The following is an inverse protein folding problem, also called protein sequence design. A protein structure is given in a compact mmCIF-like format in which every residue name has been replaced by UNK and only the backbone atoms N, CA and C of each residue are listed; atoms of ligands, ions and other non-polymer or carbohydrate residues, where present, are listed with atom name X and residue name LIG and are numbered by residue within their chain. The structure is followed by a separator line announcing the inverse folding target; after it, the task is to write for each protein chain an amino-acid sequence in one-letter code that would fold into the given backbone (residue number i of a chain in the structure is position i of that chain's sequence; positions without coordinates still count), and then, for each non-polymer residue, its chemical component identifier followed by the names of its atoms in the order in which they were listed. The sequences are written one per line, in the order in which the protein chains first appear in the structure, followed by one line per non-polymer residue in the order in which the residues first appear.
data_IF_542026177650
#
_entry.id   IF_542026177650
#
_cell.length_a   1.000
_cell.length_b   1.000
_cell.length_c   1.000
_cell.angle_alpha   90.00
_cell.angle_beta   90.00
_cell.angle_gamma   90.00
#
_symmetry.space_group_name_H-M   'P 1'
#
loop_
_entity.id
_entity.type
_entity.pdbx_description
1 polymer ?
#
# COMPACT_ATOMS: atom_id res chain seq x y z
N UNK A 1 3.45 -1.89 25.02
CA UNK A 1 4.25 -0.67 24.22
C UNK A 1 2.48 -0.74 23.43
N UNK A 2 2.13 0.43 23.44
CA UNK A 2 1.34 0.39 21.71
C UNK A 2 1.52 -0.08 20.69
N UNK A 3 0.77 -0.71 20.26
CA UNK A 3 0.89 -1.34 18.67
C UNK A 3 0.54 -0.79 17.57
N UNK A 4 0.84 -0.75 16.68
CA UNK A 4 1.07 0.14 15.24
C UNK A 4 -0.29 -0.02 14.43
N UNK A 5 -0.52 0.48 13.28
CA UNK A 5 -1.64 0.33 12.37
C UNK A 5 -1.21 1.08 11.15
N UNK A 6 -1.92 0.58 10.36
CA UNK A 6 -1.18 0.67 8.63
C UNK A 6 -2.66 0.19 7.92
N UNK A 7 -3.07 1.38 7.44
CA UNK A 7 -4.58 1.51 6.39
C UNK A 7 -3.69 1.72 4.94
N UNK A 8 -4.34 0.51 3.97
CA UNK A 8 -3.59 1.00 2.45
C UNK A 8 -4.92 0.47 1.62
N UNK A 9 -4.61 1.67 1.18
CA UNK A 9 -5.77 1.29 -0.52
C UNK A 9 -5.38 0.86 -2.12
N UNK A 10 -5.45 0.06 -2.59
CA UNK A 10 -5.41 -0.03 -3.81
C UNK A 10 -6.40 0.35 -5.05
N UNK A 11 -5.84 -0.09 -6.45
CA UNK A 11 -6.79 0.13 -7.01
C UNK A 11 -7.43 1.36 -7.34
N UNK A 12 -6.41 2.20 -7.07
CA UNK A 12 -7.44 3.54 -7.16
C UNK A 12 -7.13 4.35 -8.74
N UNK A 13 -8.18 4.77 -9.43
CA UNK A 13 -8.78 5.09 -10.93
C UNK A 13 -9.99 6.45 -10.86
N UNK A 14 -9.81 6.92 -11.54
CA UNK A 14 -10.88 7.55 -11.59
C UNK A 14 -12.07 7.01 -11.51
N UNK A 15 -12.78 5.99 -11.78
CA UNK A 15 -14.01 5.17 -11.58
C UNK A 15 -14.23 4.63 -10.18
N UNK A 16 -12.69 4.69 -9.04
CA UNK A 16 -12.86 3.77 -7.79
C UNK A 16 -12.37 5.09 -7.14
N UNK A 17 -11.79 6.59 -6.98
CA UNK A 17 -11.36 7.31 -6.62
C UNK A 17 -12.68 8.14 -5.39
N UNK A 18 -13.50 8.08 -6.22
CA UNK A 18 -14.95 8.73 -5.35
C UNK A 18 -15.30 7.60 -3.94
N UNK A 19 -15.61 6.23 -3.80
CA UNK A 19 -14.79 5.61 -2.51
C UNK A 19 -14.00 5.76 -2.38
N UNK A 20 -12.93 5.65 -2.67
CA UNK A 20 -11.53 6.10 -1.60
C UNK A 20 -11.58 7.20 -1.08
N UNK A 21 -12.44 8.54 -1.46
CA UNK A 21 -12.32 10.12 -1.08
C UNK A 21 -13.29 9.78 0.13
N UNK A 22 -14.22 9.25 0.05
CA UNK A 22 -15.43 8.53 1.09
C UNK A 22 -14.85 7.75 2.06
N UNK A 23 -14.22 6.97 1.84
CA UNK A 23 -13.52 5.61 2.69
C UNK A 23 -12.40 7.03 3.41
N UNK A 24 -11.41 7.61 3.03
CA UNK A 24 -10.38 8.44 3.44
C UNK A 24 -10.95 9.19 4.67
N UNK A 25 -12.11 10.39 4.38
CA UNK A 25 -12.60 11.12 4.70
C UNK A 25 -13.33 10.35 6.48
N UNK A 26 -13.91 9.22 6.21
CA UNK A 26 -13.89 8.54 7.44
C UNK A 26 -12.67 8.17 8.65
N UNK A 27 -11.81 7.98 7.74
CA UNK A 27 -10.56 7.45 8.33
C UNK A 27 -10.04 8.98 8.52
N UNK A 28 -9.75 10.22 8.09
CA UNK A 28 -9.37 11.22 8.64
C UNK A 28 -10.27 11.93 10.10
N UNK A 29 -11.40 11.55 10.18
CA UNK A 29 -12.49 11.64 11.51
C UNK A 29 -11.60 11.02 12.63
N UNK A 30 -11.27 10.09 12.82
CA UNK A 30 -10.48 8.80 13.50
C UNK A 30 -8.72 9.46 13.32
N UNK A 31 -8.55 10.45 12.79
CA UNK A 31 -7.04 10.77 12.48
C UNK A 31 -5.84 9.85 12.32
N UNK A 32 -6.41 8.63 11.22
CA UNK A 32 -5.56 7.78 10.90
C UNK A 32 -5.66 8.23 8.92
N UNK A 33 -3.90 8.12 8.99
CA UNK A 33 -3.46 8.53 7.52
C UNK A 33 -3.73 7.14 6.53
N UNK A 34 -3.09 6.96 5.70
CA UNK A 34 -3.97 5.96 4.52
C UNK A 34 -2.50 5.66 3.68
N UNK A 35 -2.20 4.54 3.27
CA UNK A 35 -0.43 4.27 2.17
C UNK A 35 -1.80 4.00 0.70
N UNK A 36 -1.66 4.76 -0.43
CA UNK A 36 -2.09 4.90 -0.91
C UNK A 36 -1.46 3.70 -2.16
N UNK A 37 -1.28 3.13 -2.52
CA UNK A 37 -1.12 1.97 -3.57
C UNK A 37 -1.47 2.08 -4.73
N UNK A 38 -0.53 3.20 -5.07
CA UNK A 38 -0.70 3.74 -6.72
C UNK A 38 -0.10 3.01 -7.87
N UNK A 39 -0.75 2.44 -9.05
CA UNK A 39 -0.43 2.10 -9.87
C UNK A 39 -0.55 2.73 -11.38
N UNK A 40 0.52 3.26 -11.74
CA UNK A 40 0.65 4.20 -12.70
C UNK A 40 -0.51 3.86 -14.05
N UNK A 41 -0.51 1.83 -14.29
CA UNK A 41 -1.74 1.59 -15.04
C UNK A 41 -2.26 0.09 -14.17
N UNK A 42 -3.43 0.33 -14.39
CA UNK A 42 -4.43 -0.87 -14.36
C UNK A 42 -4.79 -1.58 -15.22
N UNK A 43 -5.59 -2.95 -15.12
CA UNK A 43 -6.29 -3.48 -15.74
C UNK A 43 -7.67 -2.78 -16.86
N UNK A 44 -7.91 -2.99 -17.66
CA UNK A 44 -8.89 -2.34 -18.56
C UNK A 44 -8.79 -0.41 -19.57
N UNK A 45 -7.34 -0.33 -19.75
CA UNK A 45 -6.56 0.57 -20.76
C UNK A 45 -6.48 1.35 -19.60
N UNK A 46 -6.91 1.62 -18.11
CA UNK A 46 -6.42 2.71 -16.98
C UNK A 46 -5.14 3.27 -17.47
N UNK A 47 -4.86 4.63 -17.40
CA UNK A 47 -3.86 4.88 -17.46
C UNK A 47 -3.47 6.13 -16.36
N UNK A 48 -2.40 6.22 -15.32
CA UNK A 48 -2.81 7.68 -14.44
C UNK A 48 -2.30 9.00 -15.11
N UNK A 49 -1.35 8.93 -16.47
CA UNK A 49 -1.35 10.01 -17.13
C UNK A 49 -2.85 10.75 -17.47
N UNK A 50 -3.42 10.09 -17.62
CA UNK A 50 -4.03 10.60 -18.31
C UNK A 50 -5.80 10.67 -17.73
N UNK A 51 -5.26 10.79 -16.07
CA UNK A 51 -5.96 11.27 -15.58
C UNK A 51 -5.71 12.26 -14.59
N UNK A 52 -5.75 13.88 -14.86
CA UNK A 52 -5.19 14.45 -13.87
C UNK A 52 -6.09 15.01 -13.14
N UNK A 53 -7.23 14.41 -12.56
CA UNK A 53 -8.24 14.63 -11.36
C UNK A 53 -7.48 13.88 -9.66
N UNK A 54 -7.73 11.69 -10.58
CA UNK A 54 -7.18 11.49 -9.49
C UNK A 54 -5.95 11.99 -9.22
N UNK A 55 -4.56 12.41 -10.27
CA UNK A 55 -3.37 12.59 -9.71
C UNK A 55 -3.28 13.78 -8.81
N UNK A 56 -4.04 15.16 -8.79
CA UNK A 56 -4.27 15.80 -8.25
C UNK A 56 -4.59 15.87 -6.75
N UNK A 57 -5.56 15.00 -6.67
CA UNK A 57 -6.72 13.99 -5.84
C UNK A 57 -5.54 13.47 -4.54
N UNK A 58 -4.21 12.86 -5.54
CA UNK A 58 -3.44 11.60 -4.43
C UNK A 58 -2.10 12.91 -4.18
N UNK A 59 -1.91 14.05 -4.66
CA UNK A 59 -0.94 14.86 -4.31
C UNK A 59 -1.28 15.48 -3.15
N UNK A 60 -2.74 16.04 -3.30
CA UNK A 60 -3.52 17.02 -2.37
C UNK A 60 -2.88 15.97 -0.93
N UNK A 61 -3.31 14.22 -0.90
CA UNK A 61 -3.58 13.08 0.24
C UNK A 61 -1.93 13.88 0.37
N UNK A 62 -1.08 13.58 0.29
CA UNK A 62 0.60 13.30 0.05
C UNK A 62 1.02 14.42 1.24
N UNK A 63 0.61 15.59 0.44
CA UNK A 63 0.87 17.18 1.17
C UNK A 63 0.17 16.94 2.37
N UNK A 64 -0.96 16.39 2.64
CA UNK A 64 -1.11 16.27 3.96
C UNK A 64 -0.51 15.52 4.90
N UNK A 65 -0.41 13.60 4.41
CA UNK A 65 -0.34 13.04 5.90
C UNK A 65 -0.32 11.54 5.31
N UNK A 66 -0.74 11.27 4.02
CA UNK A 66 -1.14 10.25 3.63
C UNK A 66 0.33 9.75 2.67
N UNK A 67 0.83 8.44 2.66
CA UNK A 67 1.55 8.18 1.78
C UNK A 67 1.27 7.44 0.46
N UNK A 68 2.32 7.97 -0.81
CA UNK A 68 2.46 7.06 -1.86
C UNK A 68 2.91 6.32 -1.96
N UNK A 69 2.58 5.11 -2.48
CA UNK A 69 3.23 3.80 -2.46
C UNK A 69 3.63 3.32 -3.97
N UNK A 70 4.77 2.82 -4.69
CA UNK A 70 4.11 2.51 -6.11
C UNK A 70 3.84 0.89 -5.65
N UNK A 71 2.66 0.61 -6.42
CA UNK A 71 1.70 -0.33 -6.32
C UNK A 71 2.12 -1.42 -8.07
N UNK A 72 3.32 -1.43 -8.37
CA UNK A 72 4.06 -2.06 -9.28
C UNK A 72 3.37 -1.10 -11.07
N UNK A 73 3.60 -1.52 -12.13
CA UNK A 73 3.72 -0.98 -13.11
C UNK A 73 2.26 -1.00 -14.48
N UNK A 74 2.13 -2.41 -15.25
CA UNK A 74 1.11 -2.88 -15.58
C UNK A 74 0.72 -4.02 -14.98
N UNK A 75 -0.36 -3.86 -14.36
CA UNK A 75 -1.62 -5.15 -14.30
C UNK A 75 -1.84 -5.92 -15.36
N UNK A 76 -2.26 -4.93 -16.98
CA UNK A 76 -2.65 -5.44 -17.84
C UNK A 76 -1.88 -6.23 -18.87
N UNK A 77 -0.89 -5.87 -18.65
CA UNK A 77 -0.14 -6.76 -19.95
C UNK A 77 0.00 -8.43 -18.98
N UNK A 78 -0.09 -8.98 -18.13
CA UNK A 78 -0.04 -10.19 -17.09
C UNK A 78 -1.46 -11.23 -17.75
N UNK A 79 -0.76 -11.94 -18.63
CA UNK A 79 -1.80 -12.80 -19.46
C UNK A 79 -1.90 -14.02 -18.54
N UNK A 80 -0.99 -13.83 -17.23
CA UNK A 80 -1.04 -15.45 -16.31
C UNK A 80 -1.67 -15.32 -14.99
N UNK A 81 -2.37 -16.16 -13.76
CA UNK A 81 -2.94 -16.06 -12.87
C UNK A 81 -1.76 -15.57 -11.50
N UNK A 82 -0.84 -15.23 -11.91
CA UNK A 82 0.22 -14.64 -11.23
C UNK A 82 0.60 -13.26 -11.33
N UNK A 83 0.86 -12.44 -10.39
CA UNK A 83 0.75 -11.27 -10.10
C UNK A 83 2.39 -10.67 -11.13
N UNK A 84 2.61 -9.05 -11.66
CA UNK A 84 3.25 -9.08 -12.81
C UNK A 84 4.67 -9.24 -12.03
N UNK A 85 5.09 -9.07 -10.84
CA UNK A 85 6.24 -8.75 -10.05
C UNK A 85 7.02 -10.22 -9.85
N UNK A 86 6.03 -11.45 -9.43
CA UNK A 86 6.03 -12.48 -8.77
C UNK A 86 7.19 -13.57 -9.46
N UNK A 87 6.93 -13.33 -10.42
CA UNK A 87 8.00 -14.33 -11.60
C UNK A 87 9.03 -13.76 -12.46
N UNK A 88 9.40 -12.36 -11.70
CA UNK A 88 9.90 -11.72 -13.64
C UNK A 88 11.41 -12.02 -12.93
N UNK A 89 12.33 -12.06 -14.02
CA UNK A 89 13.69 -12.07 -13.91
C UNK A 89 14.63 -10.45 -13.94
N UNK A 90 15.62 -10.37 -12.97
CA UNK A 90 15.52 -9.29 -12.65
C UNK A 90 16.04 -8.22 -13.59
N UNK A 91 16.64 -8.02 -14.61
CA UNK A 91 16.30 -7.06 -16.09
C UNK A 91 14.78 -6.41 -16.62
N UNK A 92 13.93 -7.74 -16.73
CA UNK A 92 12.59 -7.62 -16.57
C UNK A 92 11.95 -6.71 -15.71
N UNK A 93 12.24 -6.95 -14.52
CA UNK A 93 11.65 -6.11 -13.21
C UNK A 93 12.51 -4.87 -13.18
N UNK A 94 13.66 -4.58 -13.26
CA UNK A 94 14.16 -3.31 -13.04
C UNK A 94 13.76 -2.70 -14.65
N UNK A 95 13.57 -2.68 -15.80
CA UNK A 95 12.69 -2.13 -16.74
C UNK A 95 11.27 -1.90 -16.43
N UNK A 96 10.84 -2.18 -16.20
CA UNK A 96 9.42 -1.85 -15.33
C UNK A 96 9.44 -1.46 -14.65
N UNK A 97 10.34 -1.39 -13.51
CA UNK A 97 10.36 -0.32 -12.14
C UNK A 97 10.58 0.78 -12.78
N UNK A 98 11.83 1.08 -13.50
CA UNK A 98 12.44 2.04 -14.44
C UNK A 98 11.10 2.84 -14.53
N UNK A 99 10.35 1.95 -15.76
CA UNK A 99 9.16 3.01 -16.47
C UNK A 99 7.94 3.52 -15.32
N UNK A 100 8.20 2.66 -14.54
CA UNK A 100 6.96 2.98 -13.62
C UNK A 100 7.30 4.31 -12.50
N UNK A 101 8.70 4.31 -12.28
CA UNK A 101 9.50 5.45 -11.35
C UNK A 101 9.47 6.75 -12.40
N UNK A 102 9.18 6.37 -13.56
CA UNK A 102 9.68 7.83 -14.57
C UNK A 102 8.07 8.21 -14.51
N UNK A 103 7.22 7.46 -14.62
CA UNK A 103 5.67 7.49 -15.02
C UNK A 103 5.15 8.43 -13.49
N UNK A 104 5.43 7.97 -12.51
CA UNK A 104 5.29 8.34 -11.04
C UNK A 104 6.40 9.95 -11.04
N UNK A 105 7.34 9.82 -11.30
CA UNK A 105 7.91 11.23 -11.31
C UNK A 105 7.48 12.55 -12.05
N UNK A 106 7.29 12.08 -13.10
CA UNK A 106 6.26 12.88 -14.40
C UNK A 106 4.97 13.26 -13.95
N UNK A 107 4.47 12.49 -13.10
CA UNK A 107 3.35 13.18 -12.58
C UNK A 107 3.63 13.97 -11.10
N UNK A 108 4.51 13.97 -10.73
CA UNK A 108 4.76 14.99 -9.42
C UNK A 108 5.12 13.54 -8.07
N UNK A 109 4.56 12.44 -8.26
CA UNK A 109 4.09 11.54 -7.19
C UNK A 109 5.12 10.92 -6.98
N UNK A 110 6.44 10.85 -7.12
CA UNK A 110 7.41 9.75 -7.26
C UNK A 110 7.55 9.40 -5.27
N UNK A 111 7.84 8.07 -5.26
CA UNK A 111 8.33 7.47 -3.96
C UNK A 111 9.17 6.79 -3.95
N UNK A 112 9.83 6.02 -3.05
CA UNK A 112 10.84 5.44 -2.70
C UNK A 112 10.00 3.98 -1.73
N UNK A 113 8.82 3.99 -1.48
CA UNK A 113 7.95 3.05 -1.26
C UNK A 113 7.57 1.77 -2.46
N UNK A 114 7.73 0.54 -2.04
CA UNK A 114 6.65 -0.25 -3.04
C UNK A 114 6.02 -1.13 -2.62
N UNK A 115 4.75 -1.97 -3.24
CA UNK A 115 4.25 -2.66 -2.63
C UNK A 115 3.47 -3.66 -3.68
N UNK A 116 4.32 -4.94 -4.47
CA UNK A 116 3.71 -5.35 -5.58
C UNK A 116 2.16 -5.68 -5.60
N UNK A 117 1.52 -5.97 -6.75
CA UNK A 117 0.51 -6.65 -6.58
C UNK A 117 0.38 -7.94 -6.37
N UNK A 118 -0.76 -8.04 -5.72
CA UNK A 118 -0.91 -9.74 -5.09
C UNK A 118 0.31 -9.90 -4.02
N UNK A 119 1.45 -8.41 -3.47
CA UNK A 119 1.75 -9.28 -2.48
C UNK A 119 2.88 -9.86 -2.43
N UNK A 120 3.10 -10.19 -3.98
CA UNK A 120 4.65 -11.37 -4.00
C UNK A 120 5.03 -10.99 -5.26
N UNK A 121 6.80 -10.78 -4.84
CA UNK A 121 7.61 -10.36 -5.50
C UNK A 121 8.80 -11.30 -5.63
N UNK A 122 9.21 -11.67 -6.84
CA UNK A 122 10.85 -12.43 -7.04
C UNK A 122 12.01 -11.86 -6.56
N UNK A 123 12.73 -13.05 -6.38
CA UNK A 123 14.24 -12.34 -6.44
C UNK A 123 14.77 -11.54 -7.50
N UNK A 124 14.38 -11.66 -8.61
CA UNK A 124 15.14 -10.70 -9.46
C UNK A 124 13.71 -9.13 -9.25
N UNK A 125 13.07 -8.98 -8.95
CA UNK A 125 12.49 -7.74 -8.45
C UNK A 125 12.97 -7.17 -6.98
N UNK A 126 13.59 -8.70 -6.05
CA UNK A 126 14.03 -7.72 -4.60
C UNK A 126 15.22 -7.28 -4.89
N UNK A 127 16.24 -7.41 -6.31
CA UNK A 127 17.25 -7.11 -6.46
C UNK A 127 17.17 -6.15 -7.44
N UNK A 128 16.27 -6.16 -8.21
CA UNK A 128 15.80 -4.81 -8.99
C UNK A 128 15.48 -3.28 -8.32
N UNK A 129 15.02 -3.68 -7.45
CA UNK A 129 14.14 -2.55 -6.18
C UNK A 129 15.54 -1.10 -5.69
N UNK A 130 16.11 -1.73 -5.19
CA UNK A 130 17.22 -0.80 -4.54
C UNK A 130 18.32 0.04 -5.52
N UNK A 131 18.01 -0.72 -6.65
CA UNK A 131 18.83 -0.27 -7.85
C UNK A 131 18.27 0.80 -8.53
N UNK A 132 16.90 0.54 -8.61
CA UNK A 132 15.73 1.78 -9.03
C UNK A 132 15.52 2.66 -7.61
N UNK A 133 16.29 2.37 -7.11
CA UNK A 133 16.08 3.93 -5.59
C UNK A 133 15.22 3.34 -4.69
N UNK A 134 14.23 2.36 -4.70
CA UNK A 134 13.27 2.28 -3.98
C UNK A 134 14.24 1.64 -2.30
N UNK A 135 13.77 2.31 -1.18
CA UNK A 135 14.11 1.83 -0.02
C UNK A 135 13.20 1.30 1.31
N UNK A 136 11.91 0.92 0.53
CA UNK A 136 11.41 -0.22 1.57
C UNK A 136 10.72 -0.90 0.46
N UNK A 137 10.10 -2.15 1.10
CA UNK A 137 9.24 -3.30 0.48
C UNK A 137 8.08 -3.41 1.64
N UNK A 138 6.96 -3.25 1.11
CA UNK A 138 5.48 -3.60 1.56
C UNK A 138 5.22 -4.95 1.13
N UNK A 139 5.45 -6.01 2.22
CA UNK A 139 5.44 -7.42 1.44
C UNK A 139 4.41 -8.44 2.00
N UNK A 140 3.44 -9.01 1.74
CA UNK A 140 2.36 -9.64 2.55
C UNK A 140 2.85 -10.00 3.73
N UNK A 141 3.93 -10.64 4.27
CA UNK A 141 4.65 -11.11 5.95
C UNK A 141 5.24 -10.22 6.11
N UNK A 142 5.46 -9.07 6.09
CA UNK A 142 6.54 -8.54 6.57
C UNK A 142 6.95 -6.89 5.30
N UNK A 143 7.54 -5.93 6.79
CA UNK A 143 8.02 -4.61 6.15
C UNK A 143 9.46 -4.87 5.82
N UNK A 144 9.91 -4.60 4.20
CA UNK A 144 11.81 -4.80 4.49
C UNK A 144 12.37 -3.60 4.49
N UNK A 145 12.89 -3.12 4.85
CA UNK A 145 13.98 -1.73 4.41
C UNK A 145 15.38 -2.50 3.93
N UNK A 146 14.74 -1.96 2.69
CA UNK A 146 15.94 -2.29 1.97
C UNK A 146 17.56 -2.06 1.68
N UNK A 147 17.26 -0.68 2.52
CA UNK A 147 19.07 -0.02 2.38
C UNK A 147 19.58 -0.49 3.38
N UNK A 148 18.75 -1.28 4.46
CA UNK A 148 19.54 -1.36 5.85
C UNK A 148 19.23 -3.27 6.16
N UNK A 149 18.71 -3.87 5.16
CA UNK A 149 18.65 -5.10 4.98
C UNK A 149 18.08 -5.74 6.12
N UNK A 150 16.98 -4.87 7.15
CA UNK A 150 16.06 -5.35 8.29
C UNK A 150 14.74 -5.65 7.97
N UNK A 151 14.19 -6.12 8.29
CA UNK A 151 12.56 -6.72 8.49
C UNK A 151 11.61 -6.46 9.55
N UNK A 152 10.91 -5.95 9.44
CA UNK A 152 9.48 -6.14 10.63
C UNK A 152 8.39 -6.90 9.96
N UNK A 153 8.47 -8.52 10.95
CA UNK A 153 7.31 -9.15 10.39
C UNK A 153 5.89 -8.75 10.71
N UNK A 154 5.22 -9.14 10.00
CA UNK A 154 3.44 -8.67 10.30
C UNK A 154 3.17 -8.69 8.59
N UNK A 155 1.59 -9.77 9.16
CA UNK A 155 0.99 -10.14 7.83
C UNK A 155 -0.59 -8.74 7.51
N UNK A 156 -0.32 -8.48 6.50
CA UNK A 156 -1.36 -7.66 5.72
C UNK A 156 -2.32 -8.32 5.59
N UNK A 157 -3.80 -8.25 6.59
CA UNK A 157 -5.20 -8.53 6.55
C UNK A 157 -5.79 -7.69 5.44
N UNK A 158 -6.01 -8.32 4.12
CA UNK A 158 -7.00 -7.70 3.02
C UNK A 158 -8.01 -7.95 2.63
N UNK A 159 -8.68 -7.27 1.94
CA UNK A 159 -9.94 -7.44 0.97
C UNK A 159 -9.21 -6.90 -0.30
N UNK A 160 -10.07 -8.12 -1.57
CA UNK A 160 -9.62 -7.96 -2.31
C UNK A 160 -7.62 -8.17 -3.50
N UNK A 161 -7.41 -7.72 -4.13
CA UNK A 161 -5.86 -8.22 -4.53
C UNK A 161 -5.50 -9.02 -4.15
N UNK A 162 -5.85 -10.09 -4.08
CA UNK A 162 -5.50 -11.53 -3.71
C UNK A 162 -6.21 -12.35 -2.48
N UNK A 163 -6.80 -11.40 -2.17
CA UNK A 163 -7.72 -11.75 -1.15
C UNK A 163 -9.38 -11.85 -0.97
N UNK A 164 -9.88 -12.53 -0.22
CA UNK A 164 -11.10 -13.19 0.21
C UNK A 164 -12.29 -11.79 -0.32
N UNK A 165 -13.65 -11.67 -0.15
CA UNK A 165 -14.17 -10.37 -0.43
C UNK A 165 -15.47 -10.89 0.40
N UNK A 166 -15.48 -11.89 1.04
CA UNK A 166 -17.17 -12.64 0.83
C UNK A 166 -17.27 -12.28 3.07
N UNK A 167 -18.60 -11.99 3.45
CA UNK A 167 -18.88 -11.92 4.75
C UNK A 167 -18.05 -12.23 5.60
N UNK A 168 -17.97 -13.85 5.62
CA UNK A 168 -17.43 -14.78 6.42
C UNK A 168 -15.73 -13.83 7.12
N UNK A 169 -15.28 -13.70 5.48
CA UNK A 169 -13.80 -13.22 5.66
C UNK A 169 -13.77 -11.79 6.09
N UNK A 170 -14.48 -10.85 5.98
CA UNK A 170 -14.55 -9.46 6.41
C UNK A 170 -14.95 -9.83 8.40
N UNK A 171 -15.21 -10.81 8.80
CA UNK A 171 -15.76 -10.95 10.03
C UNK A 171 -13.93 -11.06 10.33
N UNK A 172 -13.31 -12.47 9.65
CA UNK A 172 -12.11 -12.92 10.02
C UNK A 172 -11.10 -11.87 10.60
N UNK A 173 -10.92 -11.19 9.12
CA UNK A 173 -10.09 -9.70 8.94
C UNK A 173 -10.43 -9.24 9.97
N UNK A 174 -11.72 -8.37 10.90
CA UNK A 174 -11.92 -7.73 11.67
C UNK A 174 -11.10 -8.41 13.22
N UNK A 175 -11.30 -9.60 13.31
CA UNK A 175 -11.07 -10.36 14.71
C UNK A 175 -9.71 -10.68 14.25
N UNK A 176 -9.11 -10.93 13.18
CA UNK A 176 -7.81 -11.07 13.28
C UNK A 176 -6.86 -9.41 13.96
N UNK A 177 -7.38 -8.48 13.33
CA UNK A 177 -6.38 -7.46 13.66
C UNK A 177 -6.86 -7.10 14.90
N UNK A 178 -8.18 -7.01 15.24
CA UNK A 178 -8.18 -7.24 17.05
C UNK A 178 -7.42 -8.15 18.04
N UNK A 179 -7.00 -9.41 17.43
CA UNK A 179 -5.85 -9.97 18.03
C UNK A 179 -4.83 -9.41 18.22
N UNK A 180 -3.97 -8.66 16.93
CA UNK A 180 -2.68 -8.04 16.70
C UNK A 180 -2.53 -7.00 17.80
N UNK A 181 -3.62 -6.04 17.35
CA UNK A 181 -3.68 -4.81 18.24
C UNK A 181 -3.79 -5.36 19.36
N UNK A 182 -4.52 -6.29 20.40
CA UNK A 182 -4.56 -6.65 21.71
C UNK A 182 -3.20 -7.21 22.43
N UNK A 183 -2.59 -7.68 21.32
CA UNK A 183 -1.06 -8.11 21.76
C UNK A 183 0.03 -6.80 21.99
N UNK A 184 -0.15 -5.71 20.90
CA UNK A 184 0.46 -4.81 21.12
C UNK A 184 1.23 -4.80 19.70
N UNK A 185 0.97 -5.77 18.17
CA UNK A 185 1.60 -5.81 17.15
C UNK A 185 1.59 -4.78 16.65
N UNK A 186 2.06 -4.46 15.20
CA UNK A 186 1.85 -3.99 13.85
C UNK A 186 0.40 -4.12 13.22
N UNK A 187 -0.50 -4.17 13.09
CA UNK A 187 -1.96 -4.34 12.52
C UNK A 187 -1.51 -3.57 11.28
N UNK A 188 -1.60 -4.71 9.94
CA UNK A 188 -1.48 -3.60 8.67
C UNK A 188 -3.29 -4.45 8.00
N UNK A 189 -4.04 -3.61 7.36
CA UNK A 189 -5.01 -3.80 7.07
C UNK A 189 -5.23 -3.60 5.31
N UNK A 190 -5.43 -4.10 4.78
CA UNK A 190 -5.37 -3.53 3.19
C UNK A 190 -6.96 -3.64 2.38
N UNK A 191 -7.34 -2.83 1.10
CA UNK A 191 -8.35 -2.70 0.83
C UNK A 191 -8.10 -2.77 -0.71
N UNK A 192 -8.89 -3.53 -1.84
CA UNK A 192 -8.66 -3.10 -3.33
C UNK A 192 -9.66 -2.27 -3.38
N UNK A 193 -9.61 -0.90 -3.88
CA UNK A 193 -10.94 0.18 -3.81
C UNK A 193 -12.09 -0.03 -4.56
N UNK A 194 -11.99 -1.02 -5.67
CA UNK A 194 -13.36 -1.50 -5.43
C UNK A 194 -14.70 -2.40 -5.03
N UNK A 195 -14.04 -2.64 -3.32
CA UNK A 195 -14.75 -3.21 -2.88
C UNK A 195 -15.34 -2.09 -1.71
N UNK A 196 -14.32 -0.89 -1.57
CA UNK A 196 -15.11 -0.05 -0.64
C UNK A 196 -16.64 0.39 -1.41
N UNK A 197 -17.18 0.16 -2.56
CA UNK A 197 -18.70 0.45 -2.91
C UNK A 197 -19.11 -0.34 -2.07
N UNK A 198 -19.03 -1.69 -1.79
CA UNK A 198 -19.80 -2.55 -0.46
C UNK A 198 -19.54 -2.04 0.40
N UNK A 199 -21.33 -2.35 1.25
CA UNK A 199 -21.41 -1.83 2.69
C UNK A 199 -20.29 -2.49 3.83
N UNK A 200 -20.42 -4.17 3.57
CA UNK A 200 -19.77 -4.93 4.02
C UNK A 200 -18.00 -4.97 4.05
N UNK A 201 -16.98 -4.97 3.07
CA UNK A 201 -15.88 -5.11 2.84
C UNK A 201 -15.86 -3.93 3.56
N UNK A 202 -16.35 -2.29 3.22
CA UNK A 202 -16.00 -0.89 3.82
C UNK A 202 -16.52 -0.86 5.60
N UNK A 203 -17.24 -1.47 5.85
CA UNK A 203 -17.90 -1.46 7.73
C UNK A 203 -16.69 -1.95 8.17
N UNK A 204 -15.78 -3.60 7.48
CA UNK A 204 -15.22 -4.25 8.30
C UNK A 204 -13.96 -3.49 8.22
N UNK A 205 -12.97 -2.95 6.57
CA UNK A 205 -12.37 -2.06 7.35
C UNK A 205 -11.97 -0.80 8.29
N UNK A 206 -13.45 -0.21 8.67
CA UNK A 206 -13.52 0.81 9.54
C UNK A 206 -13.40 0.80 11.30
N UNK A 207 -14.19 -1.14 11.23
CA UNK A 207 -14.84 -1.84 12.61
C UNK A 207 -12.92 -2.24 12.55
N UNK A 208 -12.08 -2.94 11.82
CA UNK A 208 -10.77 -3.44 11.87
C UNK A 208 -9.53 -2.08 12.77
N UNK A 209 -10.18 -0.78 12.02
CA UNK A 209 -9.01 0.28 12.54
C UNK A 209 -9.85 1.21 14.06
N UNK A 210 -10.87 0.69 13.99
CA UNK A 210 -11.55 1.57 15.20
C UNK A 210 -11.54 0.66 16.48
N UNK A 211 -11.10 -0.98 16.63
CA UNK A 211 -11.01 -2.13 17.11
C UNK A 211 -8.86 -1.65 17.16
N UNK A 212 -7.92 -1.49 16.53
CA UNK A 212 -6.72 -1.45 16.72
C UNK A 212 -6.77 0.23 17.26
N UNK A 213 -7.28 1.56 17.07
CA UNK A 213 -7.63 2.44 17.44
C UNK A 213 -7.82 2.04 19.11
N UNK A 214 -8.91 1.34 19.44
CA UNK A 214 -9.24 1.05 21.10
C UNK A 214 -8.11 0.57 21.77
N UNK A 215 -7.79 -0.31 21.29
CA UNK A 215 -6.38 -1.37 21.95
C UNK A 215 -4.80 0.15 21.97
N UNK A 216 -5.02 1.29 21.54
CA UNK A 216 -4.36 2.30 21.64
C UNK A 216 -3.05 1.97 20.54
N UNK A 217 -3.63 1.36 19.61
CA UNK A 217 -2.40 1.20 18.45
C UNK A 217 -2.34 2.80 17.45
N UNK A 218 -1.29 2.82 17.64
CA UNK A 218 -0.62 4.26 16.83
C UNK A 218 -0.70 4.42 15.80
N UNK A 219 -1.70 5.10 14.97
CA UNK A 219 -1.73 5.09 13.12
C UNK A 219 -0.62 5.93 12.69
N UNK A 220 0.10 4.98 11.35
CA UNK A 220 0.98 5.31 10.52
C UNK A 220 0.65 5.06 9.05
N UNK A 221 1.73 5.28 8.22
CA UNK A 221 1.52 4.76 7.32
C UNK A 221 2.96 4.45 6.95
N UNK A 222 3.11 3.32 5.66
CA UNK A 222 4.44 2.62 5.22
C UNK A 222 5.31 4.17 5.13
N UNK A 223 6.38 3.98 5.44
CA UNK A 223 7.14 5.58 5.21
C UNK A 223 8.85 5.16 6.00
N UNK A 224 9.39 5.40 4.80
CA UNK A 224 10.99 4.83 5.27
C UNK A 224 11.60 6.65 5.30
N UNK A 225 12.15 6.69 6.22
CA UNK A 225 13.28 7.35 7.25
C UNK A 225 14.61 7.42 7.12
N UNK A 226 15.50 7.97 6.17
CA UNK A 226 16.83 8.29 6.37
C UNK A 226 17.13 8.28 7.83
N UNK A 227 18.36 8.04 8.27
CA UNK A 227 18.89 7.87 9.27
C UNK A 227 19.41 9.43 9.39
N UNK A 228 18.91 10.10 10.81
CA UNK A 228 19.40 11.32 10.86
C UNK A 228 20.46 11.33 10.80
N UNK A 229 21.88 11.87 10.09
CA UNK A 229 22.52 12.49 10.08
C UNK A 229 23.44 12.50 11.46
N UNK A 230 23.79 11.92 12.20
CA UNK A 230 24.68 12.51 13.12
C UNK A 230 25.29 13.55 12.90
N UNK A 231 24.70 14.87 13.04
CA UNK A 231 25.34 16.30 12.76
C UNK A 231 26.03 17.07 13.61
N UNK A 232 26.07 16.76 14.86
CA UNK A 232 26.22 16.98 16.29
C UNK A 232 27.48 16.31 17.21
N UNK A 233 28.57 16.91 16.21
CA UNK A 233 29.80 16.51 16.64
C UNK A 233 30.68 17.17 15.64
N UNK A 234 30.76 18.48 15.73
CA UNK A 234 32.38 19.36 15.65
C UNK A 234 31.91 20.71 16.52
#
# INVERSE_FOLDING_TARGET
MAGQLIVSVSGISDRTMPEVAEFCAQLDVRGVPVSLLVAPRIKGGYRLDDDAATVGWLARRRDARDAIVLHGFDEAATKNRRSEFATLPAHEANLRLMAADRVMEHMGLRTRLFAAPGWTVSQGTLTALPRNGFRLLAGLTEIADLARGTAVRSRVLGIGEGFLSEPWWCRTLVLSAERIARRGGLVRVAVAARHLRRPGPRRAMLDAVDLALMHRCVPGVYEWRPYRALTDAA
#
